data_IF_161900923894
#
_entry.id   IF_161900923894
#
_cell.length_a   1.000
_cell.length_b   1.000
_cell.length_c   1.000
_cell.angle_alpha   90.00
_cell.angle_beta   90.00
_cell.angle_gamma   90.00
#
_symmetry.space_group_name_H-M   'P 1'
#
loop_
_entity.id
_entity.type
_entity.pdbx_description
1 polymer ?
#
# COMPACT_ATOMS: atom_id res chain seq x y z
N UNK A 1 31.54 34.62 -32.07
CA UNK A 1 30.22 34.25 -32.22
C UNK A 1 29.76 32.95 -31.90
N UNK A 2 29.47 32.44 -30.92
CA UNK A 2 28.96 31.33 -30.47
C UNK A 2 26.97 31.91 -29.82
N UNK A 3 26.59 31.44 -30.61
CA UNK A 3 25.15 31.59 -30.46
C UNK A 3 24.90 29.67 -29.44
N UNK A 4 24.63 29.60 -28.67
CA UNK A 4 23.94 28.98 -27.71
C UNK A 4 22.73 28.81 -27.90
N UNK A 5 21.97 28.08 -28.39
CA UNK A 5 20.82 28.50 -28.97
C UNK A 5 20.16 27.16 -27.68
N UNK A 6 19.38 27.86 -26.55
CA UNK A 6 18.73 27.77 -25.83
C UNK A 6 17.35 27.06 -25.62
N UNK A 7 17.25 25.65 -25.95
CA UNK A 7 16.31 24.63 -26.50
C UNK A 7 15.61 24.82 -24.95
N UNK A 8 14.58 25.92 -24.79
CA UNK A 8 13.88 26.30 -23.89
C UNK A 8 12.77 25.02 -24.24
N UNK A 9 12.80 23.75 -23.67
CA UNK A 9 11.60 22.54 -23.90
C UNK A 9 10.17 23.02 -23.11
N UNK A 10 9.30 23.37 -24.60
CA UNK A 10 7.88 23.99 -23.69
C UNK A 10 7.36 22.96 -23.08
N UNK A 11 6.51 23.30 -21.97
CA UNK A 11 6.21 22.67 -21.27
C UNK A 11 4.76 21.36 -21.91
N UNK A 12 4.91 20.50 -21.05
CA UNK A 12 4.09 18.83 -21.67
C UNK A 12 2.93 19.51 -21.82
N UNK A 13 1.86 19.46 -23.22
CA UNK A 13 0.69 19.13 -23.60
C UNK A 13 -0.50 18.50 -22.14
N UNK A 14 -1.43 19.09 -22.29
CA UNK A 14 -2.21 18.29 -21.36
C UNK A 14 -2.39 16.45 -21.70
N UNK A 15 -2.52 16.49 -22.67
CA UNK A 15 -2.60 15.07 -23.53
C UNK A 15 -1.46 14.62 -22.77
N UNK A 16 -0.08 14.70 -23.05
CA UNK A 16 0.96 14.40 -22.87
C UNK A 16 0.97 14.41 -21.23
N UNK A 17 0.08 14.93 -20.26
CA UNK A 17 0.44 15.02 -19.19
C UNK A 17 -0.58 14.07 -18.29
N UNK A 18 -1.69 13.92 -19.15
CA UNK A 18 -2.47 12.77 -18.72
C UNK A 18 -2.33 11.21 -18.95
N UNK A 19 -1.20 11.26 -20.12
CA UNK A 19 -0.42 9.94 -20.40
C UNK A 19 0.04 9.58 -19.66
N UNK A 20 1.16 10.67 -19.15
CA UNK A 20 2.17 10.09 -18.27
C UNK A 20 1.52 10.06 -16.76
N UNK A 21 -0.07 10.68 -15.98
CA UNK A 21 -0.34 10.31 -15.19
C UNK A 21 -0.95 8.89 -15.11
N UNK A 22 -1.31 8.56 -16.16
CA UNK A 22 -2.05 6.98 -16.31
C UNK A 22 -1.20 6.28 -16.57
N UNK A 23 -0.03 6.31 -16.66
CA UNK A 23 1.48 5.19 -16.81
C UNK A 23 2.44 5.34 -15.37
N UNK A 24 1.92 6.31 -14.95
CA UNK A 24 2.28 6.52 -13.40
C UNK A 24 2.70 4.94 -12.86
N UNK A 25 3.38 4.22 -12.44
CA UNK A 25 3.37 3.35 -12.10
C UNK A 25 3.75 3.79 -9.73
N UNK A 26 2.92 2.38 -9.65
CA UNK A 26 3.41 2.74 -8.05
C UNK A 26 5.09 2.62 -7.42
N UNK A 27 5.58 3.45 -7.19
CA UNK A 27 7.11 3.74 -6.28
C UNK A 27 7.31 3.63 -4.60
N UNK A 28 8.06 2.44 -4.20
CA UNK A 28 7.96 2.24 -3.21
C UNK A 28 9.06 3.52 -2.02
N UNK A 29 9.45 3.76 -2.80
CA UNK A 29 10.65 4.89 -2.63
C UNK A 29 9.67 6.26 -2.26
N UNK A 30 8.86 6.56 -3.09
CA UNK A 30 8.04 7.93 -3.42
C UNK A 30 6.82 7.73 -2.90
N UNK A 31 6.04 6.71 -3.13
CA UNK A 31 4.47 6.53 -2.61
C UNK A 31 4.33 5.23 -1.36
N UNK A 32 5.01 5.20 -0.63
CA UNK A 32 4.87 4.56 0.66
C UNK A 32 5.29 6.01 2.24
N UNK A 33 4.30 5.45 2.76
CA UNK A 33 5.01 6.01 4.06
C UNK A 33 6.42 5.50 4.59
N UNK A 34 6.65 6.89 5.14
CA UNK A 34 8.04 6.66 5.79
C UNK A 34 8.73 6.11 7.37
N UNK A 35 7.50 5.79 7.62
CA UNK A 35 6.91 5.31 9.03
C UNK A 35 5.73 4.08 9.46
N UNK A 36 5.99 2.97 10.12
CA UNK A 36 5.39 1.85 10.32
C UNK A 36 4.05 2.08 11.11
N UNK A 37 2.88 1.24 10.61
CA UNK A 37 2.17 0.87 11.36
C UNK A 37 2.78 -0.18 13.12
N UNK A 38 2.66 -0.17 14.25
CA UNK A 38 4.22 -0.44 14.96
C UNK A 38 2.37 -1.73 15.60
N UNK A 39 3.37 -2.85 15.97
CA UNK A 39 2.68 -3.84 16.72
C UNK A 39 2.80 -3.44 17.76
N UNK A 40 1.30 -4.16 18.15
CA UNK A 40 0.92 -4.27 19.29
C UNK A 40 1.54 -5.14 20.60
N UNK A 41 1.90 -6.31 19.71
CA UNK A 41 2.36 -7.59 20.04
C UNK A 41 4.24 -8.08 19.56
N UNK A 42 4.83 -8.21 20.54
CA UNK A 42 5.99 -9.06 19.81
C UNK A 42 5.90 -10.49 19.91
N UNK A 43 6.44 -11.16 18.57
CA UNK A 43 6.15 -12.08 18.00
C UNK A 43 7.58 -12.95 18.50
N UNK A 44 7.55 -14.07 18.60
CA UNK A 44 8.79 -14.89 18.59
C UNK A 44 8.60 -16.06 18.33
N UNK A 45 9.48 -16.09 17.42
CA UNK A 45 9.06 -18.05 16.53
C UNK A 45 10.37 -18.63 16.86
N UNK A 46 10.40 -19.85 17.80
CA UNK A 46 10.96 -20.95 17.69
C UNK A 46 11.41 -22.10 16.62
N UNK A 47 12.62 -21.81 15.61
CA UNK A 47 12.51 -22.25 15.02
C UNK A 47 13.07 -24.07 15.03
N UNK A 48 13.11 -24.38 16.41
CA UNK A 48 13.21 -25.66 16.92
C UNK A 48 12.37 -26.37 16.94
N UNK A 49 11.14 -25.51 17.63
CA UNK A 49 9.79 -26.36 17.73
C UNK A 49 8.76 -26.06 17.43
N UNK A 50 9.13 -25.16 16.67
CA UNK A 50 7.93 -24.66 15.32
C UNK A 50 6.59 -23.95 16.21
N UNK A 51 7.10 -23.48 17.66
CA UNK A 51 6.30 -22.75 18.36
C UNK A 51 6.00 -21.27 18.71
N UNK A 52 5.32 -20.29 17.81
CA UNK A 52 4.99 -19.13 18.16
C UNK A 52 5.05 -18.40 19.39
N UNK A 53 5.77 -18.13 20.39
CA UNK A 53 4.83 -16.88 21.34
C UNK A 53 5.01 -15.14 21.04
N UNK A 54 3.87 -15.03 21.86
CA UNK A 54 3.88 -13.16 21.62
C UNK A 54 3.83 -12.91 22.92
N UNK A 55 4.36 -11.79 23.16
CA UNK A 55 4.22 -10.91 24.59
C UNK A 55 3.50 -9.39 23.72
N UNK A 56 3.06 -9.48 25.28
CA UNK A 56 2.55 -7.54 24.52
C UNK A 56 3.54 -6.58 24.80
N UNK A 57 4.21 -5.50 23.56
CA UNK A 57 5.22 -4.76 23.77
C UNK A 57 4.73 -3.51 24.99
N UNK A 58 5.99 -3.58 25.77
CA UNK A 58 5.80 -2.58 26.31
C UNK A 58 7.00 -1.84 25.88
N UNK A 59 7.27 -0.17 25.76
CA UNK A 59 5.99 0.45 26.43
C UNK A 59 5.10 0.32 24.86
N UNK A 60 3.82 0.61 25.18
CA UNK A 60 2.66 0.27 24.22
C UNK A 60 2.86 1.23 23.07
N UNK A 61 2.88 0.59 21.87
CA UNK A 61 3.19 1.91 19.91
C UNK A 61 1.89 2.87 20.65
N UNK A 62 2.41 4.30 19.86
CA UNK A 62 1.85 5.32 19.69
C UNK A 62 0.55 5.02 18.56
N UNK A 63 1.67 4.12 17.89
CA UNK A 63 0.60 4.27 16.22
C UNK A 63 0.58 2.38 15.87
N UNK A 64 -0.79 2.17 16.32
CA UNK A 64 -0.59 0.71 15.71
C UNK A 64 -2.21 0.23 15.45
N UNK A 65 -2.57 -0.59 15.06
CA UNK A 65 -3.81 -1.32 14.34
C UNK A 65 -4.02 -0.67 13.20
N UNK A 66 -3.17 0.43 12.00
CA UNK A 66 -3.62 1.16 11.37
C UNK A 66 -3.27 0.52 9.66
N UNK A 67 -2.92 -0.91 9.80
CA UNK A 67 -2.44 -1.17 8.57
C UNK A 67 -3.54 -0.59 7.45
N UNK A 68 -4.66 -1.49 7.24
CA UNK A 68 -5.91 -1.16 6.29
C UNK A 68 -6.13 0.24 6.36
N UNK A 69 -5.70 1.42 7.16
CA UNK A 69 -5.52 2.63 7.16
C UNK A 69 -4.29 3.24 6.20
N UNK A 70 -3.34 3.13 6.44
CA UNK A 70 -2.08 3.29 5.51
C UNK A 70 -2.24 3.07 4.40
N UNK A 71 -2.75 1.43 3.83
CA UNK A 71 -2.60 1.16 2.68
C UNK A 71 -4.08 1.24 1.78
N UNK A 72 -4.86 1.74 2.44
CA UNK A 72 -5.99 2.78 1.85
C UNK A 72 -5.56 4.21 1.62
N UNK A 73 -4.88 4.75 2.23
CA UNK A 73 -4.27 6.23 2.50
C UNK A 73 -3.05 6.33 1.20
N UNK A 74 -2.19 5.42 1.62
CA UNK A 74 -0.99 5.56 0.54
C UNK A 74 -1.64 4.90 -1.13
N UNK A 75 -2.54 4.24 -1.60
CA UNK A 75 -3.53 4.60 -2.87
C UNK A 75 -4.40 5.63 -3.02
N UNK A 76 -4.81 5.97 -1.82
CA UNK A 76 -5.14 7.78 -2.36
C UNK A 76 -4.50 8.73 -2.60
N UNK A 77 -3.35 8.74 -1.86
CA UNK A 77 -1.97 9.48 -2.59
C UNK A 77 -1.65 9.08 -3.68
N UNK A 78 -1.15 8.23 -3.72
CA UNK A 78 -0.88 8.17 -5.29
C UNK A 78 -2.01 8.10 -6.06
N UNK A 79 -3.04 7.84 -6.62
CA UNK A 79 -3.83 8.20 -6.72
C UNK A 79 -4.83 10.01 -7.21
N UNK A 80 -4.25 10.52 -6.22
CA UNK A 80 -5.17 12.04 -5.79
C UNK A 80 -4.18 13.15 -5.50
N UNK A 81 -2.94 13.05 -4.91
CA UNK A 81 -1.81 13.70 -4.99
C UNK A 81 -0.54 13.64 -6.55
N UNK A 82 -1.01 15.27 -6.67
CA UNK A 82 0.56 15.17 -7.38
C UNK A 82 1.47 16.36 -6.38
N UNK A 83 2.92 15.85 -6.42
CA UNK A 83 3.80 16.37 -5.04
C UNK A 83 4.85 17.15 -6.73
N UNK A 84 5.17 18.32 -6.42
CA UNK A 84 5.64 19.46 -6.99
C UNK A 84 6.75 19.71 -5.94
N UNK A 85 8.49 19.14 -6.05
CA UNK A 85 9.46 19.99 -5.22
C UNK A 85 9.47 21.00 -5.43
N UNK A 86 9.48 21.75 -6.78
CA UNK A 86 9.81 23.17 -7.75
C UNK A 86 8.79 24.02 -6.48
N UNK A 87 7.68 23.98 -6.50
CA UNK A 87 6.88 25.08 -5.61
C UNK A 87 7.15 24.73 -4.36
N UNK A 88 7.26 26.35 -3.57
CA UNK A 88 7.39 26.68 -2.30
C UNK A 88 6.31 26.00 -1.43
N UNK A 89 7.09 25.57 -0.31
CA UNK A 89 6.28 24.46 0.91
C UNK A 89 5.04 25.92 1.43
N UNK A 90 4.07 25.27 1.65
CA UNK A 90 3.00 25.99 2.12
C UNK A 90 2.64 25.82 4.19
N UNK A 91 2.26 26.49 4.80
CA UNK A 91 1.82 25.82 5.68
C UNK A 91 1.46 24.98 6.12
N UNK A 92 1.37 24.73 7.73
CA UNK A 92 0.82 23.38 7.95
C UNK A 92 -0.61 23.29 7.97
N UNK A 93 -1.57 24.23 8.06
CA UNK A 93 -2.99 24.27 8.07
C UNK A 93 -3.22 23.93 6.31
N UNK A 94 -2.72 24.57 6.04
CA UNK A 94 -2.42 24.75 4.36
C UNK A 94 -2.50 22.32 4.00
N UNK A 95 -1.22 21.88 4.16
CA UNK A 95 -1.30 20.84 4.20
C UNK A 95 -2.23 19.88 4.96
N UNK A 96 -2.42 20.37 5.97
CA UNK A 96 -3.91 19.46 6.75
C UNK A 96 -4.89 19.67 6.03
N UNK A 97 -5.60 21.07 5.42
CA UNK A 97 -6.34 20.54 4.44
C UNK A 97 -6.19 19.97 3.22
N UNK A 98 -5.50 20.03 2.24
CA UNK A 98 -4.16 19.12 1.44
C UNK A 98 -4.99 17.16 1.73
N UNK A 99 -3.98 17.14 3.23
CA UNK A 99 -4.10 15.76 3.53
C UNK A 99 -5.49 15.42 3.56
N UNK A 100 -6.47 16.16 4.20
CA UNK A 100 -7.88 15.87 4.40
C UNK A 100 -8.69 15.56 2.66
N UNK A 101 -8.29 16.63 2.23
CA UNK A 101 -8.90 16.65 0.66
C UNK A 101 -8.29 15.13 0.20
N UNK A 102 -7.36 14.83 0.21
CA UNK A 102 -7.04 13.22 -0.90
C UNK A 102 -7.78 12.10 0.02
N UNK A 103 -7.71 11.95 1.66
CA UNK A 103 -8.04 11.09 2.65
C UNK A 103 -9.69 10.87 2.56
N UNK A 104 -10.65 12.00 1.75
CA UNK A 104 -11.86 12.25 1.70
C UNK A 104 -12.67 11.51 0.09
N UNK A 105 -11.33 11.26 -0.55
CA UNK A 105 -11.62 10.96 -2.40
C UNK A 105 -11.53 9.77 -2.18
N UNK A 106 -12.56 9.04 -3.32
CA UNK A 106 -12.29 7.63 -3.30
C UNK A 106 -11.34 6.48 -3.34
N UNK A 107 -10.64 5.83 -2.31
CA UNK A 107 -9.63 5.18 -2.86
C UNK A 107 -9.86 3.85 -4.00
N UNK A 108 -10.74 3.50 -5.32
CA UNK A 108 -11.03 2.83 -5.70
C UNK A 108 -10.89 3.29 -7.39
N UNK A 109 -11.15 4.66 -7.39
CA UNK A 109 -10.91 5.84 -8.66
C UNK A 109 -9.82 6.64 -8.39
N UNK A 110 -9.01 6.84 -9.70
CA UNK A 110 -7.90 7.55 -10.15
C UNK A 110 -8.63 9.04 -9.97
N UNK A 111 -8.16 10.20 -9.79
CA UNK A 111 -8.26 11.42 -10.04
C UNK A 111 -7.63 11.21 -11.78
N UNK A 112 -8.08 12.77 -12.27
CA UNK A 112 -7.58 13.10 -13.91
C UNK A 112 -6.15 14.24 -12.94
N UNK A 113 -5.33 14.35 -14.16
CA UNK A 113 -4.47 15.27 -13.40
C UNK A 113 -4.55 16.61 -12.85
N UNK A 114 -5.69 17.08 -13.38
CA UNK A 114 -6.27 18.70 -13.49
C UNK A 114 -6.87 18.85 -12.39
N UNK A 115 -7.33 17.74 -11.37
CA UNK A 115 -8.12 16.87 -10.45
C UNK A 115 -7.49 17.19 -9.21
N UNK A 116 -5.67 16.27 -9.43
CA UNK A 116 -5.07 16.40 -8.85
C UNK A 116 -4.64 17.37 -7.82
N UNK A 117 -4.64 16.68 -6.02
CA UNK A 117 -4.09 17.86 -5.06
C UNK A 117 -2.90 18.06 -5.00
N UNK A 118 -2.74 19.47 -5.57
CA UNK A 118 -1.08 19.47 -5.68
C UNK A 118 -0.52 19.37 -3.94
N UNK A 119 0.62 18.96 -3.71
CA UNK A 119 1.90 18.72 -2.58
C UNK A 119 3.16 19.47 -2.83
N UNK A 120 3.09 20.94 -2.70
CA UNK A 120 4.30 21.65 -2.89
C UNK A 120 5.55 21.19 -1.81
N UNK A 121 6.69 21.49 -2.73
CA UNK A 121 8.26 21.15 -1.50
C UNK A 121 8.52 19.94 -1.47
N UNK A 122 7.86 19.00 -1.83
CA UNK A 122 7.94 17.03 -1.80
C UNK A 122 8.30 16.50 -3.14
N UNK A 123 9.19 15.57 -3.36
CA UNK A 123 9.11 14.51 -4.21
C UNK A 123 7.85 13.64 -4.19
N UNK A 124 7.35 13.00 -2.95
CA UNK A 124 6.77 11.93 -2.35
C UNK A 124 5.89 11.66 -1.58
N UNK A 125 4.73 10.62 -1.09
CA UNK A 125 4.37 10.53 0.44
C UNK A 125 5.37 10.60 0.85
N UNK A 126 6.16 9.37 0.49
CA UNK A 126 7.64 9.05 1.74
C UNK A 126 8.04 10.18 2.48
N UNK A 127 8.73 11.21 1.96
CA UNK A 127 9.68 12.27 1.82
C UNK A 127 8.37 13.38 2.64
N UNK A 128 7.34 13.46 1.77
CA UNK A 128 6.29 14.37 2.96
C UNK A 128 6.14 13.69 4.37
N UNK A 129 5.63 12.28 4.22
CA UNK A 129 5.55 11.51 5.67
C UNK A 129 6.70 11.12 6.91
N UNK A 130 7.76 12.11 6.49
CA UNK A 130 9.13 11.98 7.30
C UNK A 130 8.46 13.45 8.03
N UNK A 131 8.34 14.43 7.43
CA UNK A 131 7.89 16.09 8.14
C UNK A 131 6.60 16.27 8.46
N UNK A 132 5.71 15.35 8.20
CA UNK A 132 4.29 15.32 8.56
C UNK A 132 3.75 14.72 9.16
N UNK A 133 4.37 13.57 9.79
CA UNK A 133 4.15 12.29 10.30
C UNK A 133 2.54 12.28 11.38
N UNK A 134 2.74 13.65 12.01
CA UNK A 134 2.28 13.65 13.18
C UNK A 134 0.18 13.80 12.44
N UNK A 135 0.42 14.81 11.22
CA UNK A 135 -0.59 15.73 10.72
C UNK A 135 -0.80 14.17 10.06
N UNK A 136 -0.48 13.58 9.40
CA UNK A 136 -0.86 12.09 8.79
C UNK A 136 -1.64 11.22 9.80
N UNK A 137 -0.81 10.86 10.83
CA UNK A 137 -1.63 10.18 11.60
C UNK A 137 -2.77 10.19 12.24
N UNK A 138 -2.70 11.23 12.64
CA UNK A 138 -3.92 12.24 13.08
C UNK A 138 -5.36 12.24 11.78
N UNK A 139 -4.89 12.52 10.48
CA UNK A 139 -6.31 12.54 9.63
C UNK A 139 -6.26 11.27 8.98
N UNK A 140 -5.61 10.56 8.76
CA UNK A 140 -5.73 8.76 7.98
C UNK A 140 -7.17 8.18 8.38
N UNK A 141 -7.32 8.43 10.00
CA UNK A 141 -8.21 7.97 10.98
C UNK A 141 -8.35 7.21 11.87
N UNK A 142 -8.73 6.32 12.23
CA UNK A 142 -9.00 6.08 13.41
C UNK A 142 -8.77 3.92 12.95
N UNK A 143 -8.45 3.38 13.97
CA UNK A 143 -8.10 1.74 14.18
C UNK A 143 -9.25 1.05 13.71
N UNK A 144 -10.70 1.21 13.79
CA UNK A 144 -11.65 0.81 13.88
C UNK A 144 -12.06 0.75 12.16
N UNK A 145 -11.35 0.67 10.85
CA UNK A 145 -11.27 0.38 9.81
C UNK A 145 -10.97 -1.05 9.33
N UNK A 146 -9.76 -1.23 10.54
CA UNK A 146 -9.33 -2.52 10.56
C UNK A 146 -10.00 -3.72 10.58
N UNK A 147 -11.18 -3.43 11.51
CA UNK A 147 -12.33 -4.72 11.79
C UNK A 147 -13.33 -4.44 11.18
N UNK A 148 -13.72 -4.13 10.31
CA UNK A 148 -15.00 -3.65 9.91
C UNK A 148 -14.90 -3.56 8.32
N UNK A 149 -14.30 -4.26 7.92
CA UNK A 149 -14.25 -4.59 6.14
C UNK A 149 -15.72 -5.47 6.32
N UNK A 150 -16.48 -5.42 5.94
CA UNK A 150 -17.66 -6.62 5.07
C UNK A 150 -16.87 -7.62 4.99
N UNK A 151 -15.99 -7.35 4.44
CA UNK A 151 -15.02 -8.74 4.02
C UNK A 151 -14.68 -9.98 4.99
N UNK A 152 -14.57 -9.38 6.38
CA UNK A 152 -14.73 -10.66 7.70
C UNK A 152 -15.80 -11.31 7.45
N UNK A 153 -16.44 -11.06 7.27
CA UNK A 153 -18.25 -11.74 7.30
C UNK A 153 -18.19 -13.34 6.28
N UNK A 154 -17.25 -13.21 5.26
CA UNK A 154 -16.95 -14.06 4.13
C UNK A 154 -15.91 -14.75 4.82
N UNK A 155 -14.95 -14.56 5.65
CA UNK A 155 -13.89 -15.06 6.61
C UNK A 155 -14.11 -16.62 7.45
N UNK A 156 -15.98 -16.85 7.19
CA UNK A 156 -16.51 -17.51 7.96
C UNK A 156 -16.77 -18.90 7.29
N UNK A 157 -16.28 -18.74 5.73
CA UNK A 157 -15.95 -19.79 4.68
C UNK A 157 -14.77 -20.64 3.97
N UNK A 158 -14.59 -21.74 3.94
CA UNK A 158 -12.80 -21.43 3.43
C UNK A 158 -12.60 -20.72 1.95
N UNK A 159 -11.36 -20.17 1.90
CA UNK A 159 -11.73 -19.49 0.52
C UNK A 159 -10.95 -20.88 -0.27
N UNK A 160 -11.32 -20.80 -1.68
CA UNK A 160 -11.22 -22.16 -2.13
C UNK A 160 -9.48 -22.07 -3.23
N UNK A 161 -9.09 -22.79 -3.62
CA UNK A 161 -7.59 -22.94 -4.30
C UNK A 161 -7.89 -22.07 -5.36
N UNK A 162 -9.01 -22.36 -6.36
CA UNK A 162 -9.59 -21.50 -7.66
C UNK A 162 -10.09 -20.14 -7.12
N UNK A 163 -10.08 -19.87 -5.99
CA UNK A 163 -10.72 -18.19 -5.69
C UNK A 163 -8.83 -17.44 -5.78
N UNK A 164 -8.00 -17.95 -5.28
CA UNK A 164 -6.82 -17.80 -4.67
C UNK A 164 -5.93 -17.84 -6.41
N UNK A 165 -6.11 -18.34 -7.39
CA UNK A 165 -5.56 -18.48 -8.56
C UNK A 165 -6.42 -17.40 -9.70
N UNK A 166 -7.41 -16.94 -9.19
CA UNK A 166 -8.28 -16.10 -9.82
C UNK A 166 -7.43 -14.81 -9.03
N UNK A 167 -7.25 -14.60 -7.82
CA UNK A 167 -7.09 -13.66 -7.08
C UNK A 167 -5.06 -13.13 -7.59
N UNK A 168 -4.60 -14.22 -7.63
CA UNK A 168 -3.43 -14.26 -8.45
C UNK A 168 -2.84 -13.77 -9.80
N UNK A 169 -3.92 -13.84 -10.82
CA UNK A 169 -4.52 -13.45 -11.97
C UNK A 169 -4.58 -11.95 -11.85
N UNK A 170 -5.70 -11.48 -11.12
CA UNK A 170 -6.22 -10.34 -10.92
C UNK A 170 -5.31 -9.67 -10.94
N UNK A 171 -3.98 -9.93 -9.80
CA UNK A 171 -3.24 -9.09 -8.96
C UNK A 171 -2.41 -8.75 -10.28
N UNK A 172 -1.95 -9.22 -11.00
CA UNK A 172 -1.25 -9.28 -11.93
C UNK A 172 -1.54 -8.59 -13.12
N UNK A 173 -3.03 -8.76 -13.27
CA UNK A 173 -3.50 -7.63 -14.15
C UNK A 173 -3.74 -6.19 -13.84
N UNK A 174 -3.84 -5.78 -12.46
CA UNK A 174 -3.88 -4.85 -11.80
C UNK A 174 -2.53 -4.45 -12.15
N UNK A 175 -1.35 -4.83 -11.42
CA UNK A 175 -0.17 -4.53 -11.70
C UNK A 175 0.26 -4.05 -12.94
N UNK A 176 0.00 -4.82 -14.01
CA UNK A 176 0.70 -4.17 -15.27
C UNK A 176 -0.28 -3.17 -16.20
N UNK A 177 -1.77 -3.01 -15.63
CA UNK A 177 -1.98 -2.26 -15.55
C UNK A 177 -1.56 -0.48 -14.38
N UNK A 178 -0.80 -0.50 -13.91
CA UNK A 178 -0.34 0.18 -13.19
C UNK A 178 -1.55 0.67 -11.60
N UNK A 179 -1.98 -0.18 -11.75
CA UNK A 179 -2.96 0.20 -10.75
C UNK A 179 -2.53 -0.73 -9.30
N UNK A 180 -2.29 0.09 -7.99
CA UNK A 180 -1.44 -1.26 -7.22
C UNK A 180 -2.46 -1.53 -6.01
N UNK A 181 -3.00 -3.22 -6.16
CA UNK A 181 -3.80 -3.48 -5.47
C UNK A 181 -4.04 -3.42 -3.99
N UNK A 182 -4.70 -3.19 -3.14
CA UNK A 182 -4.84 -3.52 -1.86
C UNK A 182 -5.25 -4.74 -1.59
N UNK A 183 -4.21 -6.01 -0.75
CA UNK A 183 -5.01 -7.05 -0.60
C UNK A 183 -4.80 -7.21 1.15
N UNK A 184 -5.53 -8.10 1.53
CA UNK A 184 -6.07 -8.56 2.89
C UNK A 184 -5.17 -10.43 2.93
N UNK A 185 -4.40 -10.30 3.39
CA UNK A 185 -3.42 -11.37 4.55
C UNK A 185 -4.38 -12.17 5.49
N UNK A 186 -4.96 -13.05 5.04
CA UNK A 186 -5.81 -13.88 6.24
C UNK A 186 -5.06 -15.43 6.41
N UNK A 187 -5.40 -16.14 7.75
CA UNK A 187 -5.38 -17.48 7.45
C UNK A 187 -6.20 -17.79 8.07
N UNK A 188 -7.18 -19.01 7.25
CA UNK A 188 -8.28 -19.22 7.42
C UNK A 188 -8.52 -20.71 8.55
N UNK A 189 -8.58 -21.51 9.39
CA UNK A 189 -9.93 -20.51 10.74
C UNK A 189 -8.96 -20.04 11.37
N UNK A 190 -7.81 -20.15 11.13
CA UNK A 190 -6.82 -19.71 12.30
C UNK A 190 -6.28 -18.31 12.07
N UNK A 191 -7.23 -17.39 12.71
CA UNK A 191 -6.81 -15.53 12.53
C UNK A 191 -5.40 -15.38 12.74
N UNK A 192 -4.54 -15.89 12.81
CA UNK A 192 -3.13 -15.95 13.17
C UNK A 192 -2.28 -14.19 12.31
N UNK A 193 -3.20 -14.01 11.34
CA UNK A 193 -3.01 -12.98 10.63
C UNK A 193 -4.02 -11.99 9.94
N UNK A 194 -4.35 -10.94 10.18
CA UNK A 194 -4.98 -10.06 10.00
C UNK A 194 -4.18 -8.63 9.26
N UNK A 195 -3.57 -8.44 8.12
CA UNK A 195 -2.77 -7.61 7.53
C UNK A 195 -3.15 -7.21 6.15
N UNK A 196 -3.14 -5.87 6.05
CA UNK A 196 -3.18 -5.16 4.74
C UNK A 196 -2.31 -4.69 4.06
N UNK A 197 -1.64 -5.16 2.89
CA UNK A 197 -0.31 -4.70 2.10
C UNK A 197 -1.02 -3.90 0.79
N UNK A 198 -0.18 -3.34 -0.02
CA UNK A 198 -0.31 -2.83 -1.30
C UNK A 198 0.80 -3.15 -2.38
N UNK A 199 0.37 -4.35 -3.46
CA UNK A 199 1.18 -5.28 -4.60
C UNK A 199 1.53 -3.55 -5.39
N UNK A 200 2.47 -3.15 -5.84
CA UNK A 200 3.18 -2.55 -6.54
C UNK A 200 3.96 -2.75 -7.61
N UNK A 201 4.62 -4.70 -7.81
CA UNK A 201 5.37 -5.14 -8.79
C UNK A 201 4.97 -6.36 -8.59
N UNK A 202 5.41 -7.42 -10.16
CA UNK A 202 5.24 -8.61 -10.03
C UNK A 202 6.14 -8.78 -11.36
N UNK A 203 6.73 -10.16 -10.99
CA UNK A 203 7.47 -10.46 -11.80
C UNK A 203 6.73 -12.37 -11.57
N UNK A 204 6.30 -12.73 -12.64
CA UNK A 204 5.72 -14.27 -13.35
C UNK A 204 6.84 -15.01 -13.91
N UNK A 205 6.79 -16.57 -13.83
CA UNK A 205 7.42 -17.47 -14.66
C UNK A 205 6.11 -18.46 -14.88
N UNK A 206 6.73 -19.53 -15.25
CA UNK A 206 5.56 -20.97 -15.69
C UNK A 206 5.45 -21.16 -14.26
N UNK A 207 6.31 -21.50 -12.88
CA UNK A 207 6.20 -21.86 -11.72
C UNK A 207 5.45 -21.25 -10.89
N UNK A 208 5.93 -19.79 -10.63
CA UNK A 208 5.77 -19.03 -9.35
C UNK A 208 5.19 -17.60 -10.13
N UNK A 209 4.26 -16.85 -9.29
CA UNK A 209 4.51 -15.31 -9.47
C UNK A 209 4.85 -14.66 -7.99
N UNK A 210 5.95 -14.34 -8.41
CA UNK A 210 6.27 -13.11 -6.73
C UNK A 210 6.20 -11.28 -7.13
N UNK A 211 5.25 -11.12 -6.70
CA UNK A 211 4.31 -10.07 -6.28
C UNK A 211 5.65 -8.88 -4.85
N UNK A 212 5.72 -7.92 -5.84
CA UNK A 212 6.28 -6.50 -4.55
C UNK A 212 5.57 -5.56 -3.68
N UNK A 213 5.44 -6.05 -2.74
CA UNK A 213 4.43 -5.55 -1.71
C UNK A 213 4.69 -4.18 -0.66
N UNK A 214 4.19 -2.97 -0.71
CA UNK A 214 4.58 -2.47 0.55
C UNK A 214 3.42 -2.90 1.92
N UNK A 215 4.35 -3.26 2.69
CA UNK A 215 4.10 -3.58 3.84
C UNK A 215 4.10 -2.20 4.68
N UNK A 216 2.78 -1.87 5.50
CA UNK A 216 2.84 -0.90 6.38
C UNK A 216 3.39 -1.29 7.76
N UNK A 217 3.64 -2.70 8.47
CA UNK A 217 4.33 -2.37 9.13
C UNK A 217 5.77 -2.60 9.55
N UNK A 218 6.47 -3.00 7.98
CA UNK A 218 7.70 -2.43 7.88
C UNK A 218 7.66 -1.15 6.64
N UNK A 219 8.07 -0.64 6.58
CA UNK A 219 8.40 0.68 5.82
C UNK A 219 9.99 0.93 5.10
N UNK A 220 10.26 0.03 5.55
CA UNK A 220 12.01 0.29 5.28
C UNK A 220 12.26 -0.42 4.13
N UNK A 221 11.47 -1.49 3.94
CA UNK A 221 11.83 -2.42 2.20
C UNK A 221 10.36 -2.55 1.97
N UNK A 222 10.58 -3.02 0.46
CA UNK A 222 9.31 -3.72 0.29
C UNK A 222 9.47 -5.11 0.81
N UNK A 223 8.48 -5.76 0.33
CA UNK A 223 8.08 -7.19 1.07
C UNK A 223 7.52 -8.00 0.14
N UNK A 224 8.04 -9.11 -0.02
CA UNK A 224 7.57 -9.90 -1.07
C UNK A 224 6.50 -11.16 -0.95
N UNK A 225 5.23 -11.55 -1.73
CA UNK A 225 4.23 -12.14 -1.67
C UNK A 225 4.19 -13.26 -2.84
N UNK A 226 4.37 -14.61 -2.76
CA UNK A 226 4.40 -16.13 -3.83
C UNK A 226 3.55 -16.27 -3.85
N UNK A 227 2.95 -16.47 -5.07
CA UNK A 227 2.03 -17.25 -5.79
C UNK A 227 2.45 -18.51 -6.73
N UNK A 228 2.07 -19.46 -5.31
CA UNK A 228 2.56 -21.03 -6.41
C UNK A 228 1.42 -21.67 -7.34
N UNK A 229 1.66 -21.95 -8.49
CA UNK A 229 0.77 -22.06 -9.74
C UNK A 229 0.37 -23.65 -9.70
N UNK A 230 1.31 -24.06 -8.78
CA UNK A 230 0.64 -25.79 -9.17
C UNK A 230 0.06 -26.38 -8.00
N UNK A 231 0.11 -25.04 -6.82
CA UNK A 231 -0.66 -25.77 -5.63
C UNK A 231 -1.69 -24.74 -5.17
N UNK A 232 -1.56 -23.76 -6.07
CA UNK A 232 -2.41 -22.54 -5.82
C UNK A 232 -2.71 -21.87 -4.60
N UNK A 233 -1.41 -21.82 -4.20
CA UNK A 233 -1.24 -21.36 -2.38
C UNK A 233 -0.63 -19.70 -2.83
N UNK A 234 -0.92 -18.88 -1.88
CA UNK A 234 0.24 -17.51 -1.23
C UNK A 234 0.44 -17.87 -0.57
N UNK A 235 2.08 -17.47 -0.15
CA UNK A 235 3.13 -17.47 0.96
C UNK A 235 4.04 -16.45 0.42
N UNK A 236 4.04 -16.14 2.19
CA UNK A 236 4.45 -15.06 2.51
C UNK A 236 5.81 -15.77 3.51
N UNK A 237 7.06 -14.91 3.27
CA UNK A 237 8.18 -15.23 3.51
C UNK A 237 8.04 -14.75 5.47
N UNK A 238 8.97 -15.41 6.46
CA UNK A 238 8.76 -14.89 7.76
C UNK A 238 9.75 -13.27 7.87
N UNK A 239 9.09 -13.06 8.73
CA UNK A 239 9.28 -11.48 9.21
C UNK A 239 8.47 -11.19 10.53
N UNK A 240 8.86 -10.02 11.30
CA UNK A 240 8.72 -9.43 12.39
C UNK A 240 7.28 -10.24 13.49
N UNK A 241 6.30 -10.00 12.62
CA UNK A 241 4.78 -10.72 12.69
C UNK A 241 4.16 -11.91 12.40
N UNK A 242 5.16 -12.75 11.41
CA UNK A 242 4.50 -13.81 10.86
C UNK A 242 6.05 -14.66 10.43
N UNK A 243 5.47 -15.88 11.13
CA UNK A 243 6.39 -16.83 10.99
C UNK A 243 6.90 -16.77 9.62
N UNK A 244 6.68 -16.94 8.44
CA UNK A 244 6.56 -17.66 7.52
C UNK A 244 5.55 -18.54 6.97
N UNK A 245 5.70 -18.50 5.62
CA UNK A 245 4.27 -19.83 5.24
C UNK A 245 3.08 -19.13 4.21
N UNK A 246 2.25 -20.66 4.16
CA UNK A 246 1.00 -20.23 3.26
C UNK A 246 0.17 -19.51 4.38
N UNK A 247 -0.69 -18.73 3.36
CA UNK A 247 -2.01 -17.70 3.63
C UNK A 247 -2.46 -17.22 2.09
N UNK A 248 -3.86 -16.94 3.21
CA UNK A 248 -4.97 -17.33 2.05
C UNK A 248 -5.16 -15.45 1.62
N UNK A 249 -5.42 -14.31 0.53
CA UNK A 249 -5.19 -13.53 0.01
C UNK A 249 -7.28 -13.01 -0.49
N UNK A 250 -7.17 -11.64 -0.05
CA UNK A 250 -8.78 -11.58 -1.42
C UNK A 250 -8.17 -9.69 -0.99
N UNK A 251 -7.99 -9.25 -2.22
CA UNK A 251 -8.08 -7.98 -2.58
C UNK A 251 -9.64 -7.28 -2.53
N UNK A 252 -8.94 -6.52 -1.31
CA UNK A 252 -9.85 -4.93 -1.12
C UNK A 252 -9.89 -3.77 -1.52
N UNK A 253 -10.91 -3.40 -1.89
CA UNK A 253 -11.44 -1.86 -2.13
C UNK A 253 -11.29 -1.85 -3.95
N UNK A 254 -11.98 -3.02 -4.07
CA UNK A 254 -12.04 -3.14 -5.80
C UNK A 254 -13.48 -2.75 -6.27
N UNK A 255 -14.22 -2.72 -5.77
CA UNK A 255 -16.14 -2.19 -5.63
C UNK A 255 -16.55 -2.11 -4.64
N UNK A 256 -17.79 -1.84 -4.54
CA UNK A 256 -18.62 -1.63 -3.58
C UNK A 256 -18.64 -3.09 -2.44
N UNK A 257 -18.70 -4.25 -2.99
CA UNK A 257 -18.90 -5.73 -2.42
C UNK A 257 -17.49 -5.82 -2.20
N UNK A 258 -15.97 -5.49 -2.63
CA UNK A 258 -14.56 -5.95 -2.37
C UNK A 258 -14.02 -4.74 -2.42
#
# INVERSE_FOLDING_TARGET
>A
MHSDTNLLTEPPSPRETAVAWNARRFDFARDSFSYSNELLWEYRFDCTTGKMSFARREPKPDYALRCFVLTRAARQFFYHARFDPSAPEVDDASYRQRIREVVWRNPRERCTPDRAVVFPGFHGLREFSQSYAGSLKSLCGGAWRSYVLRSHWRMILPISRAHQENTAQRLLDAVAANRPPIIHLVLFPKLTINHGMVIFGATASAAQIEFHAYDPNDCEKPTQLIFDRQTKTFSLPENRYWAGGVLDEIEIYRNWFF
#
